data_IF_849983077728
#
_entry.id   IF_849983077728
#
_cell.length_a   1.000
_cell.length_b   1.000
_cell.length_c   1.000
_cell.angle_alpha   90.00
_cell.angle_beta   90.00
_cell.angle_gamma   90.00
#
_symmetry.space_group_name_H-M   'P 1'
#
loop_
_entity.id
_entity.type
_entity.pdbx_description
1 polymer ?
#
# COMPACT_ATOMS: atom_id res chain seq x y z
N UNK A 1 -6.69 41.66 42.04
CA UNK A 1 -6.99 42.07 41.21
C UNK A 1 -4.60 41.30 40.91
N UNK A 2 -3.49 41.74 41.45
CA UNK A 2 -2.34 41.51 41.07
C UNK A 2 -2.20 39.43 41.23
N UNK A 3 -2.67 38.75 41.63
CA UNK A 3 -2.53 37.31 41.81
C UNK A 3 -3.07 36.41 40.38
N UNK A 4 -4.23 37.43 39.98
CA UNK A 4 -4.31 36.06 38.29
C UNK A 4 -3.24 36.61 37.31
N UNK A 5 -2.85 37.74 37.31
CA UNK A 5 -1.98 38.01 36.55
C UNK A 5 -0.63 37.01 36.67
N UNK A 6 -0.13 37.15 37.98
CA UNK A 6 0.94 36.42 37.83
C UNK A 6 0.09 34.52 37.83
N UNK A 7 -0.37 34.06 38.10
CA UNK A 7 -0.86 33.18 37.57
C UNK A 7 -0.88 32.90 35.92
N UNK A 8 -1.51 33.59 35.30
CA UNK A 8 -1.34 33.30 33.64
C UNK A 8 0.07 33.82 32.86
N UNK A 9 0.82 34.96 33.63
CA UNK A 9 2.25 35.00 32.82
C UNK A 9 2.86 33.77 33.69
N UNK A 10 2.67 32.88 34.49
CA UNK A 10 3.07 31.67 34.89
C UNK A 10 2.87 30.91 33.38
N UNK A 11 1.44 30.51 33.57
CA UNK A 11 1.35 29.59 32.63
C UNK A 11 1.92 29.84 31.00
N UNK A 12 1.77 30.76 30.70
CA UNK A 12 2.44 31.41 29.36
C UNK A 12 3.54 30.98 29.56
N UNK A 13 4.35 31.46 30.59
CA UNK A 13 5.85 31.14 30.83
C UNK A 13 6.26 29.75 30.66
N UNK A 14 5.41 28.53 31.40
CA UNK A 14 5.49 27.49 31.10
C UNK A 14 5.30 27.14 29.68
N UNK A 15 3.99 27.46 28.84
CA UNK A 15 3.84 26.89 27.45
C UNK A 15 4.96 27.55 26.44
N UNK A 16 5.72 28.94 27.13
CA UNK A 16 6.90 28.93 25.80
C UNK A 16 7.90 28.28 26.50
N UNK A 17 8.24 27.67 27.84
CA UNK A 17 9.14 26.97 27.72
C UNK A 17 9.49 25.43 26.95
N UNK A 18 8.09 25.12 27.23
CA UNK A 18 7.81 23.50 26.78
C UNK A 18 7.80 23.98 25.00
N UNK A 19 7.26 24.75 24.38
CA UNK A 19 7.71 24.57 22.90
C UNK A 19 9.14 24.72 22.40
N UNK A 20 9.74 25.77 23.44
CA UNK A 20 11.59 25.82 23.17
C UNK A 20 11.70 24.23 23.37
N UNK A 21 11.45 23.58 24.64
CA UNK A 21 12.10 22.28 24.92
C UNK A 21 11.60 21.80 23.84
N UNK A 22 10.40 21.41 23.02
CA UNK A 22 9.91 21.01 22.14
C UNK A 22 11.02 21.24 20.69
N UNK A 23 10.93 22.39 20.30
CA UNK A 23 11.90 22.83 19.19
C UNK A 23 13.32 22.21 19.17
N UNK A 24 14.07 22.34 20.52
CA UNK A 24 15.24 21.61 21.05
C UNK A 24 15.12 20.00 20.64
N UNK A 25 14.37 19.32 21.13
CA UNK A 25 14.12 18.08 20.88
C UNK A 25 13.63 17.65 19.50
N UNK A 26 13.61 18.20 18.45
CA UNK A 26 13.34 17.92 16.80
C UNK A 26 14.00 18.14 16.41
N UNK A 27 15.63 19.14 16.78
CA UNK A 27 16.79 19.77 16.00
C UNK A 27 17.85 18.62 16.36
N UNK A 28 17.57 17.48 16.69
CA UNK A 28 18.64 16.25 17.22
C UNK A 28 18.49 14.67 16.69
N UNK A 29 17.39 14.69 15.58
CA UNK A 29 17.53 13.57 15.10
C UNK A 29 17.71 13.76 13.46
N UNK A 30 19.11 14.03 13.06
CA UNK A 30 19.79 14.14 11.81
C UNK A 30 21.06 14.09 11.71
N UNK A 31 21.22 12.50 12.27
CA UNK A 31 22.04 11.58 11.77
C UNK A 31 21.60 10.30 11.75
N UNK A 32 21.23 9.44 10.94
CA UNK A 32 21.42 8.50 9.95
C UNK A 32 21.32 8.67 8.87
N UNK A 33 21.54 9.34 8.39
CA UNK A 33 21.83 8.76 6.77
C UNK A 33 23.49 9.04 6.11
N UNK A 34 23.92 8.32 5.42
CA UNK A 34 25.11 8.99 4.82
C UNK A 34 26.30 7.87 5.63
N UNK A 35 26.38 6.60 5.59
CA UNK A 35 28.04 5.96 5.94
C UNK A 35 28.50 5.44 4.92
N UNK A 36 28.35 4.89 3.85
CA UNK A 36 29.28 4.05 3.36
C UNK A 36 29.26 5.73 1.43
N UNK A 37 30.36 6.49 1.81
CA UNK A 37 30.85 7.07 0.87
C UNK A 37 32.20 7.80 1.66
N UNK A 38 32.99 6.72 2.12
CA UNK A 38 34.28 6.68 2.93
C UNK A 38 35.94 5.58 3.09
N UNK A 39 35.77 5.11 1.83
CA UNK A 39 36.60 4.41 1.40
C UNK A 39 37.43 4.26 0.12
N UNK A 40 36.40 5.03 -1.07
CA UNK A 40 37.15 4.63 -2.14
C UNK A 40 37.30 6.11 -2.96
N UNK A 41 37.51 6.98 -2.37
CA UNK A 41 37.97 8.26 -3.02
C UNK A 41 39.39 9.00 -2.38
N UNK A 42 40.45 7.71 -2.47
CA UNK A 42 41.91 8.15 -2.45
C UNK A 42 43.02 7.86 -2.90
N UNK A 43 42.46 7.12 -4.62
CA UNK A 43 43.68 6.53 -5.41
C UNK A 43 43.07 6.62 -6.46
N UNK A 44 42.22 7.69 -6.93
CA UNK A 44 42.19 7.86 -8.18
C UNK A 44 42.16 9.58 -8.79
N UNK A 45 43.49 10.20 -8.19
CA UNK A 45 44.48 11.51 -8.44
C UNK A 45 45.70 10.87 -9.18
N UNK A 46 46.16 9.57 -9.89
CA UNK A 46 47.07 9.56 -10.53
C UNK A 46 47.18 8.64 -11.80
N UNK A 47 46.55 8.84 -12.65
CA UNK A 47 47.08 8.32 -14.24
C UNK A 47 46.11 8.32 -15.00
N UNK A 48 46.09 9.82 -15.84
CA UNK A 48 46.96 9.45 -17.52
C UNK A 48 45.76 9.24 -18.26
N UNK A 49 45.30 10.10 -18.93
CA UNK A 49 45.11 10.10 -20.34
C UNK A 49 44.98 8.81 -21.26
N UNK A 50 44.01 8.52 -21.72
CA UNK A 50 43.96 7.79 -23.09
C UNK A 50 42.66 7.59 -23.55
N UNK A 51 42.85 8.03 -24.49
CA UNK A 51 41.55 8.34 -25.47
C UNK A 51 40.61 6.72 -25.40
N UNK A 52 39.33 6.37 -25.63
CA UNK A 52 38.42 5.82 -25.77
C UNK A 52 37.41 6.18 -26.85
N UNK A 53 37.78 6.32 -28.30
CA UNK A 53 36.74 6.67 -29.14
C UNK A 53 35.16 4.92 -28.95
N UNK A 54 34.28 5.47 -28.71
CA UNK A 54 33.31 4.75 -29.44
C UNK A 54 32.36 3.56 -28.28
N UNK A 55 31.98 4.88 -27.38
CA UNK A 55 30.93 3.99 -26.34
C UNK A 55 29.75 3.98 -27.33
N UNK A 56 28.99 2.91 -27.27
CA UNK A 56 27.82 2.67 -28.16
C UNK A 56 26.93 3.07 -27.29
N UNK A 57 26.54 4.15 -27.11
CA UNK A 57 25.03 3.94 -26.47
C UNK A 57 23.71 3.54 -27.02
N UNK A 58 24.14 2.48 -25.76
CA UNK A 58 22.36 1.43 -25.70
C UNK A 58 21.25 2.68 -25.47
N UNK A 59 20.37 2.55 -26.17
CA UNK A 59 19.29 3.63 -26.12
C UNK A 59 18.22 2.83 -24.66
N UNK A 60 18.87 3.33 -23.77
CA UNK A 60 18.46 2.73 -22.25
C UNK A 60 16.89 3.31 -22.63
N UNK A 61 16.22 2.28 -23.23
CA UNK A 61 14.22 2.51 -22.95
C UNK A 61 14.09 2.53 -21.83
N UNK A 62 13.45 4.66 -21.25
CA UNK A 62 13.21 4.65 -20.22
C UNK A 62 11.49 5.28 -20.04
N UNK A 63 10.62 4.63 -20.68
CA UNK A 63 9.51 4.76 -20.61
C UNK A 63 8.89 3.11 -20.38
N UNK A 64 7.84 3.44 -19.13
CA UNK A 64 7.10 2.13 -18.61
C UNK A 64 6.26 1.71 -19.70
N UNK A 65 6.30 0.58 -20.18
CA UNK A 65 4.86 0.44 -20.80
C UNK A 65 3.56 0.55 -20.34
N UNK A 66 2.70 1.78 -20.66
CA UNK A 66 1.51 2.32 -20.53
C UNK A 66 0.75 1.39 -19.87
N UNK A 67 -0.08 1.14 -19.33
CA UNK A 67 -0.47 0.09 -18.54
C UNK A 67 -2.31 0.54 -18.45
N UNK A 68 -2.76 -0.67 -19.31
CA UNK A 68 -4.17 -0.35 -19.42
C UNK A 68 -4.99 -1.62 -18.37
N UNK A 69 -5.47 -1.28 -17.14
CA UNK A 69 -6.30 -1.78 -16.46
C UNK A 69 -7.41 -2.25 -16.19
N UNK A 70 -7.76 -3.06 -16.46
CA UNK A 70 -9.18 -4.01 -17.01
C UNK A 70 -9.48 -4.95 -15.92
N UNK A 71 -9.30 -4.49 -14.32
CA UNK A 71 -10.17 -5.68 -13.16
C UNK A 71 -10.93 -6.68 -13.99
N UNK A 72 -10.40 -7.49 -13.39
CA UNK A 72 -10.95 -8.79 -13.27
C UNK A 72 -12.22 -9.35 -12.50
N UNK A 73 -13.26 -9.23 -12.04
CA UNK A 73 -14.62 -9.39 -10.99
C UNK A 73 -14.95 -10.77 -11.20
N UNK A 74 -14.68 -12.12 -12.00
CA UNK A 74 -15.67 -12.73 -12.22
C UNK A 74 -14.92 -14.17 -11.50
N UNK A 75 -15.25 -14.88 -10.70
CA UNK A 75 -14.37 -15.75 -9.86
C UNK A 75 -15.52 -16.82 -10.20
N UNK A 76 -14.60 -18.03 -10.77
CA UNK A 76 -15.15 -19.39 -11.20
C UNK A 76 -14.81 -20.47 -10.01
N UNK A 77 -16.34 -21.08 -9.99
CA UNK A 77 -16.53 -22.23 -9.10
C UNK A 77 -14.97 -23.17 -9.30
N UNK A 78 -14.42 -24.12 -8.16
CA UNK A 78 -13.50 -24.97 -8.31
C UNK A 78 -14.39 -25.35 -7.88
N UNK A 79 -13.54 -27.23 -7.76
CA UNK A 79 -13.48 -28.30 -6.93
C UNK A 79 -12.01 -29.09 -6.82
N UNK A 80 -11.52 -28.75 -5.54
CA UNK A 80 -10.06 -29.41 -5.72
C UNK A 80 -10.43 -29.98 -4.18
N UNK A 81 -9.24 -31.47 -4.32
CA UNK A 81 -8.67 -32.42 -3.39
C UNK A 81 -7.71 -32.00 -2.34
N UNK A 82 -8.32 -32.24 -0.79
CA UNK A 82 -7.48 -31.31 -0.03
C UNK A 82 -7.24 -32.66 1.04
N UNK A 83 -6.31 -32.94 1.35
CA UNK A 83 -6.38 -34.26 2.49
C UNK A 83 -7.33 -35.85 2.49
N UNK A 84 -7.73 -35.52 0.78
CA UNK A 84 -8.48 -37.15 0.36
C UNK A 84 -10.09 -36.53 0.24
N UNK A 85 -10.10 -35.28 0.86
CA UNK A 85 -11.54 -34.73 0.90
C UNK A 85 -11.59 -33.80 -0.40
N UNK A 86 -12.83 -34.04 -1.14
CA UNK A 86 -13.13 -33.35 -2.05
C UNK A 86 -13.89 -31.80 -1.62
N UNK A 87 -13.18 -30.48 -1.38
CA UNK A 87 -14.05 -29.48 -1.33
C UNK A 87 -14.64 -28.61 -2.85
N UNK A 88 -15.10 -28.06 -2.76
CA UNK A 88 -16.57 -27.44 -3.34
C UNK A 88 -16.41 -25.74 -2.96
N UNK A 89 -15.54 -24.84 -4.02
CA UNK A 89 -15.69 -23.57 -3.52
C UNK A 89 -16.29 -23.15 -4.24
N UNK A 90 -17.05 -21.53 -4.26
CA UNK A 90 -17.86 -21.23 -4.73
C UNK A 90 -18.29 -19.80 -4.30
N UNK A 91 -18.17 -18.95 -4.71
CA UNK A 91 -18.71 -17.55 -4.88
C UNK A 91 -19.85 -16.89 -3.69
N UNK A 92 -19.21 -15.99 -2.75
CA UNK A 92 -20.40 -15.82 -1.98
C UNK A 92 -20.79 -16.57 -0.98
N UNK A 93 -19.90 -18.05 -0.85
CA UNK A 93 -19.98 -18.34 0.26
C UNK A 93 -19.09 -18.38 1.47
N UNK A 94 -18.23 -17.86 1.33
CA UNK A 94 -17.23 -17.83 1.91
C UNK A 94 -16.12 -19.63 1.99
N UNK A 95 -15.21 -19.27 2.88
CA UNK A 95 -14.98 -21.16 3.25
C UNK A 95 -15.89 -22.10 3.05
N UNK A 96 -15.45 -23.05 2.45
CA UNK A 96 -16.35 -24.54 2.57
C UNK A 96 -16.68 -24.71 4.11
N UNK A 97 -17.11 -26.07 4.52
CA UNK A 97 -17.72 -25.80 6.44
C UNK A 97 -16.39 -26.51 6.56
N UNK A 98 -16.09 -27.86 5.98
CA UNK A 98 -14.91 -28.64 6.34
C UNK A 98 -13.32 -27.86 6.89
N UNK A 99 -13.07 -26.76 6.12
CA UNK A 99 -12.42 -25.82 6.52
C UNK A 99 -12.24 -24.44 7.03
N UNK A 100 -13.63 -24.27 7.41
CA UNK A 100 -14.01 -22.98 7.78
C UNK A 100 -13.78 -23.08 9.51
N UNK A 101 -13.38 -22.04 10.15
CA UNK A 101 -13.14 -22.04 11.42
C UNK A 101 -14.64 -21.74 12.00
N UNK A 102 -14.28 -22.01 13.66
CA UNK A 102 -15.65 -21.44 14.12
C UNK A 102 -15.73 -20.29 13.93
N UNK A 103 -16.97 -19.44 14.28
CA UNK A 103 -16.69 -17.59 14.52
C UNK A 103 -16.23 -17.03 15.60
N UNK A 104 -16.01 -17.68 16.32
CA UNK A 104 -15.45 -17.18 18.02
C UNK A 104 -13.78 -17.13 17.23
N UNK A 105 -13.18 -17.44 16.60
CA UNK A 105 -11.75 -17.75 15.88
C UNK A 105 -11.61 -16.73 14.98
N UNK A 106 -12.77 -15.97 14.33
CA UNK A 106 -12.37 -14.32 13.75
C UNK A 106 -12.29 -13.91 14.23
N UNK A 107 -12.93 -13.52 15.53
CA UNK A 107 -13.14 -12.72 16.80
C UNK A 107 -11.66 -12.45 17.50
N UNK A 108 -10.92 -10.86 18.08
CA UNK A 108 -9.79 -11.14 18.97
C UNK A 108 -10.26 -11.62 19.66
N UNK A 109 -9.43 -12.71 20.80
CA UNK A 109 -10.13 -12.54 22.24
C UNK A 109 -8.65 -12.28 23.19
N UNK A 110 -9.68 -12.12 24.28
CA UNK A 110 -8.51 -11.32 25.22
C UNK A 110 -7.24 -11.43 25.28
N UNK A 111 -6.67 -10.89 24.73
CA UNK A 111 -4.80 -10.76 24.64
C UNK A 111 -4.74 -11.79 23.53
N UNK A 112 -5.26 -11.91 22.21
CA UNK A 112 -4.97 -12.42 21.35
C UNK A 112 -5.68 -11.88 19.78
N UNK A 113 -5.00 -11.63 19.11
CA UNK A 113 -5.80 -11.47 17.55
C UNK A 113 -6.35 -12.60 17.15
N UNK A 114 -7.52 -11.82 16.26
CA UNK A 114 -8.50 -12.75 15.61
C UNK A 114 -7.66 -13.63 14.44
N UNK A 115 -8.16 -14.28 13.99
CA UNK A 115 -7.69 -15.13 12.87
C UNK A 115 -8.66 -14.39 11.22
N UNK A 116 -7.44 -13.94 10.49
CA UNK A 116 -7.96 -13.46 9.42
C UNK A 116 -9.00 -14.33 8.39
N UNK A 117 -10.26 -13.83 8.22
CA UNK A 117 -10.91 -15.03 7.74
C UNK A 117 -11.94 -14.51 6.28
N UNK A 118 -11.62 -15.35 5.10
CA UNK A 118 -12.60 -14.71 3.96
C UNK A 118 -14.20 -15.68 4.62
N UNK A 119 -15.10 -14.22 4.03
CA UNK A 119 -16.60 -14.47 4.95
C UNK A 119 -17.14 -13.96 3.95
N UNK A 120 -18.18 -14.36 3.36
CA UNK A 120 -19.13 -14.44 2.09
C UNK A 120 -19.14 -12.66 1.97
N UNK A 121 -19.51 -11.95 3.09
CA UNK A 121 -19.48 -10.58 3.20
C UNK A 121 -17.81 -10.27 2.63
N UNK A 122 -16.81 -10.73 3.04
CA UNK A 122 -15.34 -10.28 2.62
C UNK A 122 -15.18 -10.23 1.09
N UNK A 123 -15.77 -11.62 0.39
CA UNK A 123 -16.15 -11.49 -1.22
C UNK A 123 -16.87 -10.71 -1.43
N UNK A 124 -17.93 -10.36 -1.29
CA UNK A 124 -18.69 -9.47 -1.83
C UNK A 124 -18.46 -7.96 -2.00
N UNK A 125 -17.13 -7.83 -0.60
CA UNK A 125 -16.64 -6.67 -0.86
C UNK A 125 -15.53 -6.71 -1.44
N UNK A 126 -14.46 -7.18 -1.62
CA UNK A 126 -13.88 -7.43 -2.80
C UNK A 126 -14.71 -7.08 -4.06
N UNK A 127 -15.45 -7.75 -4.27
CA UNK A 127 -16.10 -7.67 -6.05
C UNK A 127 -16.49 -6.70 -5.87
N UNK A 128 -17.28 -5.86 -4.51
CA UNK A 128 -17.86 -4.74 -5.02
C UNK A 128 -16.92 -3.14 -5.11
N UNK A 129 -15.88 -3.82 -4.81
CA UNK A 129 -14.12 -2.57 -4.69
C UNK A 129 -13.26 -2.71 -6.20
N UNK A 130 -13.52 -4.21 -6.63
CA UNK A 130 -12.86 -4.05 -7.76
C UNK A 130 -13.64 -3.83 -8.57
N UNK A 131 -14.96 -3.74 -8.77
CA UNK A 131 -16.07 -3.80 -9.99
C UNK A 131 -16.62 -2.51 -9.98
N UNK A 132 -15.88 -1.46 -9.06
CA UNK A 132 -16.18 0.42 -8.89
C UNK A 132 -15.79 1.16 -10.21
N UNK A 133 -16.40 1.78 -10.87
CA UNK A 133 -16.46 2.17 -12.44
C UNK A 133 -15.04 3.22 -12.06
N UNK A 134 -14.93 3.49 -11.37
CA UNK A 134 -13.62 4.56 -11.16
C UNK A 134 -12.32 3.86 -10.70
N UNK A 135 -12.34 2.96 -10.65
CA UNK A 135 -10.80 1.62 -10.26
C UNK A 135 -10.25 1.87 -11.18
N UNK A 136 -10.65 1.13 -12.41
CA UNK A 136 -9.91 1.15 -13.56
C UNK A 136 -9.37 2.76 -14.31
N UNK A 137 -10.15 3.72 -14.13
CA UNK A 137 -9.65 5.01 -14.62
C UNK A 137 -8.44 5.69 -13.70
N UNK A 138 -8.48 5.15 -12.05
CA UNK A 138 -7.81 6.00 -11.29
C UNK A 138 -6.15 5.10 -11.27
N UNK A 139 -6.80 3.63 -11.28
CA UNK A 139 -5.30 2.60 -11.87
C UNK A 139 -4.48 3.34 -13.35
N UNK A 140 -5.37 3.44 -14.30
CA UNK A 140 -4.71 4.02 -16.04
C UNK A 140 -3.84 5.45 -15.61
N UNK A 141 -4.28 6.55 -14.46
CA UNK A 141 -3.67 7.38 -14.70
C UNK A 141 -2.87 7.64 -13.53
N UNK A 142 -3.31 7.26 -12.07
CA UNK A 142 -2.22 7.00 -11.38
C UNK A 142 -0.89 6.10 -10.82
N UNK A 143 -1.20 5.16 -11.93
CA UNK A 143 -0.49 3.96 -11.83
C UNK A 143 1.18 4.48 -13.02
N UNK A 144 0.57 4.59 -13.33
CA UNK A 144 1.37 5.29 -15.18
C UNK A 144 2.03 6.44 -14.64
N UNK A 145 1.37 7.68 -14.21
CA UNK A 145 2.35 8.46 -13.29
C UNK A 145 3.48 8.41 -12.14
N UNK A 146 2.58 7.25 -11.38
CA UNK A 146 3.52 6.81 -10.31
C UNK A 146 5.09 6.46 -10.98
N UNK A 147 4.59 5.00 -12.03
CA UNK A 147 5.62 4.57 -12.53
C UNK A 147 6.43 5.59 -13.47
N UNK A 148 6.39 6.54 -13.80
CA UNK A 148 6.72 7.58 -14.85
C UNK A 148 7.68 8.36 -13.88
N UNK A 149 7.25 9.24 -12.97
CA UNK A 149 7.78 9.64 -11.62
C UNK A 149 8.98 8.61 -11.07
N UNK A 150 8.57 7.35 -11.04
CA UNK A 150 10.11 6.75 -10.34
C UNK A 150 10.62 6.49 -11.37
N UNK A 151 10.84 6.53 -12.25
CA UNK A 151 12.15 6.32 -13.44
C UNK A 151 12.79 7.79 -14.06
N UNK A 152 11.74 8.74 -13.85
CA UNK A 152 12.26 9.70 -13.98
C UNK A 152 13.57 10.44 -12.86
N UNK A 153 13.20 9.41 -11.47
CA UNK A 153 13.78 9.65 -10.13
C UNK A 153 15.31 9.06 -10.08
N UNK A 154 15.26 7.68 -11.26
CA UNK A 154 16.03 6.76 -11.14
C UNK A 154 16.91 6.43 -12.49
N UNK A 155 17.71 7.65 -12.88
CA UNK A 155 17.83 7.54 -14.29
C UNK A 155 18.94 6.66 -14.94
N UNK A 156 19.37 5.88 -14.10
CA UNK A 156 20.31 4.95 -14.12
C UNK A 156 19.96 3.39 -14.06
N UNK A 157 18.93 3.38 -13.43
CA UNK A 157 18.30 2.04 -13.89
C UNK A 157 17.35 1.86 -14.92
N UNK A 158 17.56 0.65 -15.75
CA UNK A 158 16.57 0.04 -16.69
C UNK A 158 15.06 -0.19 -16.43
N UNK A 159 14.35 0.76 -17.13
CA UNK A 159 12.84 0.18 -16.61
C UNK A 159 12.54 -1.12 -16.72
N UNK A 160 13.24 -1.88 -17.48
CA UNK A 160 13.12 -4.02 -16.95
C UNK A 160 13.41 -4.44 -15.56
N UNK A 161 14.69 -3.24 -15.07
CA UNK A 161 14.78 -3.76 -14.08
C UNK A 161 14.06 -3.15 -12.31
N UNK A 162 13.27 -2.42 -12.71
CA UNK A 162 12.19 -1.48 -12.02
C UNK A 162 11.07 -2.46 -12.02
N UNK A 163 10.33 -2.34 -10.32
CA UNK A 163 9.11 -2.86 -10.38
C UNK A 163 8.08 -1.69 -10.44
N UNK A 164 6.74 -1.92 -11.39
CA UNK A 164 5.91 -1.75 -10.98
C UNK A 164 4.96 -1.29 -10.11
N UNK A 165 4.26 -0.43 -10.09
CA UNK A 165 3.52 0.18 -8.18
C UNK A 165 2.36 -0.75 -8.37
N UNK A 166 1.56 -0.76 -9.54
CA UNK A 166 0.71 -1.92 -9.33
C UNK A 166 0.74 -3.29 -11.69
N UNK A 167 0.21 -4.32 -10.86
CA UNK A 167 -0.23 -5.29 -12.16
C UNK A 167 -1.73 -5.65 -12.10
N UNK A 168 -1.68 -5.93 -13.59
CA UNK A 168 -3.18 -6.23 -13.87
C UNK A 168 -3.54 -7.56 -12.97
N UNK A 169 -3.13 -8.16 -12.43
CA UNK A 169 -2.95 -9.25 -10.95
C UNK A 169 -3.18 -8.94 -9.86
N UNK A 170 -2.87 -7.84 -9.84
CA UNK A 170 -3.42 -6.73 -8.44
C UNK A 170 -4.42 -6.76 -8.54
N UNK A 171 -5.50 -6.63 -9.55
CA UNK A 171 -6.77 -6.35 -9.56
C UNK A 171 -7.62 -7.78 -9.92
N UNK A 172 -6.92 -8.84 -10.57
CA UNK A 172 -7.75 -9.90 -11.00
C UNK A 172 -8.20 -10.70 -9.41
N UNK A 173 -9.52 -11.10 -9.53
CA UNK A 173 -10.56 -11.44 -8.41
C UNK A 173 -9.87 -12.72 -7.77
N UNK A 174 -9.44 -13.72 -9.40
CA UNK A 174 -8.93 -15.04 -9.44
C UNK A 174 -7.75 -15.14 -9.00
N UNK A 175 -7.01 -14.28 -8.55
CA UNK A 175 -5.49 -14.03 -7.71
C UNK A 175 -5.65 -13.02 -6.95
N UNK A 176 -6.61 -12.46 -6.60
CA UNK A 176 -6.84 -11.50 -5.44
C UNK A 176 -7.42 -12.61 -4.01
N UNK A 177 -8.73 -13.40 -4.66
CA UNK A 177 -8.87 -14.49 -3.58
C UNK A 177 -8.68 -15.97 -3.75
N UNK A 178 -7.32 -16.06 -3.38
CA UNK A 178 -6.64 -17.57 -3.28
C UNK A 178 -7.36 -18.57 -2.27
N UNK A 179 -6.92 -20.04 -2.58
CA UNK A 179 -6.69 -20.70 -1.66
C UNK A 179 -5.69 -21.31 -1.89
N UNK A 180 -5.92 -21.15 0.28
CA UNK A 180 -4.51 -21.38 0.80
C UNK A 180 -4.08 -22.85 0.31
N UNK A 181 -2.72 -23.87 0.18
CA UNK A 181 -2.24 -24.97 -0.17
C UNK A 181 -2.60 -25.81 0.59
N UNK A 182 -2.04 -24.85 1.72
CA UNK A 182 -1.51 -25.95 3.18
C UNK A 182 -3.03 -26.33 4.16
N UNK A 183 -4.01 -25.06 4.34
CA UNK A 183 -5.22 -25.46 5.10
C UNK A 183 -6.66 -25.14 4.17
N UNK A 184 -5.98 -24.95 2.45
CA UNK A 184 -7.54 -25.11 1.90
C UNK A 184 -8.88 -24.01 1.98
N UNK A 185 -8.53 -23.42 2.79
CA UNK A 185 -8.51 -22.03 3.36
C UNK A 185 -8.69 -20.70 1.89
N UNK A 186 -9.99 -20.46 1.18
CA UNK A 186 -9.96 -19.06 1.02
C UNK A 186 -9.43 -17.71 2.01
N UNK A 187 -8.21 -16.88 1.12
CA UNK A 187 -7.45 -16.09 1.59
C UNK A 187 -7.24 -14.66 0.72
N UNK A 188 -7.61 -13.60 1.17
CA UNK A 188 -7.09 -12.71 0.30
C UNK A 188 -5.17 -12.58 -0.29
N UNK A 189 -5.19 -12.59 -0.91
CA UNK A 189 -3.90 -12.74 -1.54
C UNK A 189 -2.49 -11.24 -1.13
N UNK A 190 -2.27 -11.54 0.02
CA UNK A 190 -1.13 -10.70 1.27
C UNK A 190 -0.26 -9.80 -0.22
N UNK A 191 0.24 -9.89 -0.65
CA UNK A 191 1.24 -9.32 -1.88
C UNK A 191 0.41 -8.12 -2.52
N UNK A 192 -1.50 -9.07 -3.30
CA UNK A 192 -2.03 -7.98 -4.53
C UNK A 192 -2.83 -6.69 -3.25
N UNK A 193 -3.25 -7.17 -1.96
CA UNK A 193 -3.50 -6.56 -0.78
C UNK A 193 -2.31 -5.45 -0.24
N UNK A 194 -1.55 -5.89 -0.16
CA UNK A 194 -0.09 -4.77 0.37
C UNK A 194 0.21 -4.12 -0.68
N UNK A 195 0.19 -4.16 -1.72
CA UNK A 195 0.45 -3.31 -3.38
C UNK A 195 -0.97 -2.56 -3.09
N UNK A 196 -2.33 -2.68 -3.45
CA UNK A 196 -3.29 -2.35 -3.46
C UNK A 196 -2.91 -1.23 -2.73
N UNK A 197 -2.82 -1.42 -1.11
CA UNK A 197 -3.01 -0.50 0.23
C UNK A 197 -2.10 0.30 0.28
N UNK A 198 -0.53 0.39 -0.41
CA UNK A 198 0.72 1.12 -0.49
C UNK A 198 0.31 2.37 -1.36
N UNK A 199 -0.44 1.56 -2.92
CA UNK A 199 -0.64 2.44 -3.74
C UNK A 199 -1.65 3.44 -3.40
N UNK A 200 -3.22 3.00 -2.47
CA UNK A 200 -4.10 3.55 -2.10
C UNK A 200 -3.41 5.16 -1.06
N UNK A 201 -2.29 4.66 -0.23
CA UNK A 201 -2.05 5.48 0.80
C UNK A 201 -1.12 6.27 0.11
N UNK A 202 0.06 5.78 -0.77
CA UNK A 202 0.66 6.81 -1.65
C UNK A 202 -0.42 7.92 -1.94
N UNK A 203 -1.11 7.32 -2.66
CA UNK A 203 -1.75 8.84 -3.39
C UNK A 203 -2.30 9.85 -2.78
N UNK A 204 -2.94 9.11 -1.00
CA UNK A 204 -3.09 10.30 -0.16
C UNK A 204 -2.41 10.19 1.13
N UNK A 205 -0.56 10.60 0.84
CA UNK A 205 -0.20 10.73 1.84
C UNK A 205 -0.14 12.03 2.52
N UNK A 206 -0.72 12.19 4.09
CA UNK A 206 -1.34 13.49 4.25
C UNK A 206 0.06 14.39 4.36
N UNK A 207 1.18 13.83 4.56
CA UNK A 207 2.32 14.76 4.81
C UNK A 207 2.31 15.71 3.63
N UNK A 208 2.02 15.31 2.30
CA UNK A 208 2.61 15.81 1.19
C UNK A 208 1.49 17.63 1.53
N UNK A 209 2.40 18.16 1.04
CA UNK A 209 1.46 19.48 0.88
C UNK A 209 0.56 19.23 -0.41
N UNK A 210 -0.07 18.65 -1.09
CA UNK A 210 -1.30 18.23 -1.70
C UNK A 210 -1.20 16.48 -2.17
N UNK A 211 -2.22 15.70 -2.07
CA UNK A 211 -2.26 14.60 -2.15
C UNK A 211 -1.75 14.35 -3.99
N UNK A 212 -1.23 13.64 -3.94
CA UNK A 212 -0.91 12.59 -5.17
C UNK A 212 -2.09 12.42 -6.21
N UNK A 213 -3.01 12.45 -5.55
CA UNK A 213 -4.05 11.81 -6.01
C UNK A 213 -4.67 13.31 -7.23
N UNK A 214 -4.43 14.56 -6.58
CA UNK A 214 -4.91 15.63 -7.08
C UNK A 214 -4.14 15.76 -8.47
N UNK A 215 -2.60 15.21 -8.37
CA UNK A 215 -2.20 15.16 -9.72
C UNK A 215 -1.98 14.60 -11.00
N UNK A 216 -2.66 13.15 -10.25
CA UNK A 216 -2.93 12.00 -11.71
C UNK A 216 -4.10 12.07 -11.36
N UNK A 217 -5.33 12.32 -10.61
CA UNK A 217 -6.65 11.45 -10.96
C UNK A 217 -7.58 12.83 -11.43
N UNK A 218 -7.52 14.26 -10.71
CA UNK A 218 -8.05 15.03 -10.99
C UNK A 218 -8.69 15.91 -9.87
N UNK A 219 -8.64 16.87 -9.17
CA UNK A 219 -9.16 17.61 -8.40
C UNK A 219 -10.45 17.61 -8.07
N UNK A 220 -11.28 17.65 -9.46
CA UNK A 220 -12.57 17.44 -9.31
C UNK A 220 -13.15 15.43 -9.28
N UNK A 221 -12.69 15.01 -9.05
CA UNK A 221 -12.47 13.42 -9.01
C UNK A 221 -12.39 12.97 -7.43
N UNK A 222 -11.69 13.84 -6.86
CA UNK A 222 -11.23 13.26 -5.03
C UNK A 222 -12.37 12.76 -4.60
N UNK A 223 -13.37 13.44 -4.58
CA UNK A 223 -15.01 12.11 -3.94
C UNK A 223 -14.62 11.09 -4.66
N UNK A 224 -14.49 10.73 -5.80
CA UNK A 224 -14.39 9.57 -6.47
C UNK A 224 -13.43 8.19 -5.91
N UNK A 225 -12.19 9.22 -5.65
CA UNK A 225 -10.80 8.59 -4.97
C UNK A 225 -11.22 8.24 -3.34
N UNK A 226 -11.98 9.06 -2.79
CA UNK A 226 -12.05 9.14 -1.32
C UNK A 226 -13.13 7.89 -0.55
N UNK A 227 -13.75 7.50 -2.31
CA UNK A 227 -14.85 6.30 -2.29
C UNK A 227 -14.40 5.03 -2.55
N UNK A 228 -13.42 5.07 -3.61
CA UNK A 228 -12.88 4.06 -3.60
C UNK A 228 -11.66 3.93 -2.33
N UNK A 229 -10.70 4.50 -1.92
CA UNK A 229 -10.30 4.22 -0.62
C UNK A 229 -11.05 3.97 0.48
N UNK A 230 -12.14 4.09 0.66
CA UNK A 230 -13.01 3.87 1.87
C UNK A 230 -14.07 2.56 1.22
N UNK A 231 -14.00 2.04 0.28
CA UNK A 231 -14.44 0.42 -0.02
C UNK A 231 -13.40 -0.08 0.11
N UNK A 232 -12.05 -0.10 -0.11
CA UNK A 232 -10.78 -0.47 0.93
C UNK A 232 -10.47 -0.80 1.96
N UNK A 233 -10.95 -0.30 2.61
CA UNK A 233 -10.77 0.29 3.94
C UNK A 233 -11.81 -0.69 4.65
N UNK A 234 -12.92 -0.88 3.96
CA UNK A 234 -14.01 -1.45 4.73
C UNK A 234 -13.64 -2.92 4.37
N UNK A 235 -13.84 -3.23 3.18
CA UNK A 235 -12.64 -4.60 3.05
C UNK A 235 -11.54 -5.25 3.53
N UNK A 236 -10.80 -4.11 3.70
CA UNK A 236 -9.57 -4.38 4.93
C UNK A 236 -9.54 -4.54 6.24
N UNK A 237 -10.94 -3.34 6.79
CA UNK A 237 -11.84 -4.03 7.79
C UNK A 237 -12.32 -4.91 7.96
N UNK A 238 -12.94 -5.44 7.06
CA UNK A 238 -14.06 -6.96 7.25
C UNK A 238 -12.87 -8.26 7.53
N UNK A 239 -11.96 -8.24 6.06
CA UNK A 239 -10.96 -8.98 6.19
C UNK A 239 -10.29 -9.31 7.76
N UNK A 240 -9.62 -8.07 8.18
CA UNK A 240 -8.68 -7.55 9.60
C UNK A 240 -9.75 -8.03 10.72
N UNK A 241 -10.51 -7.59 10.54
CA UNK A 241 -12.04 -7.00 11.81
C UNK A 241 -12.52 -7.68 11.82
N UNK A 242 -12.62 -9.32 12.08
CA UNK A 242 -13.56 -9.88 13.33
C UNK A 242 -12.99 -9.44 14.78
N UNK A 243 -12.23 -8.41 14.91
CA UNK A 243 -12.81 -7.58 15.99
C UNK A 243 -12.30 -6.17 16.58
N UNK A 244 -12.18 -4.82 15.44
CA UNK A 244 -12.15 -3.86 16.90
C UNK A 244 -13.44 -3.51 16.97
N UNK A 245 -13.64 -3.18 18.07
CA UNK A 245 -14.27 -2.00 18.36
C UNK A 245 -13.54 -0.66 18.40
N UNK A 246 -14.14 0.22 17.40
CA UNK A 246 -13.77 1.42 17.26
C UNK A 246 -13.79 2.09 18.42
N UNK A 247 -12.95 2.88 19.38
CA UNK A 247 -13.64 3.71 20.50
C UNK A 247 -14.29 5.05 19.54
N UNK A 248 -15.37 5.18 20.27
CA UNK A 248 -16.89 6.37 19.85
C UNK A 248 -15.58 7.36 20.09
#
# INVERSE_FOLDING_TARGET
MNRFIVIVCFFIGLLLLASLLWLKRTGNLSTHSLNIDQQLSENVAEATSTNIEGANSQIIDRTFPRKQFQPKTDWSDKTMDFNGTQLSYKFGEGNPSEVALLPEHYLPRKGSEGMLYVTAKTEYLLKAFLSDKNLPQLLNKCVNYLNDNMAAQNPDIPVNQMVSVLDNKDVDIENYLIIDKETGRKMINPKSDYRMNDFLNTLNNPLSRSPIAIECFELNRMQDFEELQRKFHVLGREYTHTGKVMPE
#
